data_IF_596177940299
#
_entry.id   IF_596177940299
#
_cell.length_a   1.000
_cell.length_b   1.000
_cell.length_c   1.000
_cell.angle_alpha   90.00
_cell.angle_beta   90.00
_cell.angle_gamma   90.00
#
_symmetry.space_group_name_H-M   'P 1'
#
loop_
_entity.id
_entity.type
_entity.pdbx_description
1 polymer ?
#
# COMPACT_ATOMS: atom_id res chain seq x y z
N UNK A 1 -7.62 19.13 0.42
CA UNK A 1 -6.30 18.27 1.35
C UNK A 1 -6.30 17.19 1.75
N UNK A 2 -5.19 16.24 1.20
CA UNK A 2 -5.58 14.76 1.98
C UNK A 2 -5.07 15.29 3.78
N UNK A 3 -6.05 14.27 4.42
CA UNK A 3 -6.00 13.75 5.41
C UNK A 3 -5.05 13.60 5.93
N UNK A 4 -4.04 13.97 7.14
CA UNK A 4 -2.92 13.62 7.80
C UNK A 4 -3.00 12.83 8.75
N UNK A 5 -2.66 11.61 9.18
CA UNK A 5 -2.90 11.27 10.58
C UNK A 5 -1.86 11.40 11.11
N UNK A 6 -1.62 11.54 12.54
CA UNK A 6 -0.39 12.03 13.45
C UNK A 6 -0.75 11.45 14.40
N UNK A 7 0.08 10.32 14.92
CA UNK A 7 -0.05 9.74 16.27
C UNK A 7 1.37 10.24 17.03
N UNK A 8 1.04 10.58 17.86
CA UNK A 8 2.44 11.34 18.49
C UNK A 8 3.88 9.83 19.05
N UNK A 9 5.03 10.41 18.91
CA UNK A 9 6.09 9.52 19.56
C UNK A 9 6.14 9.12 20.62
N UNK A 10 6.18 7.84 20.95
CA UNK A 10 5.86 7.17 22.12
C UNK A 10 7.40 7.56 22.89
N UNK A 11 7.44 8.01 24.29
CA UNK A 11 8.18 8.66 24.73
C UNK A 11 7.97 8.19 26.88
N UNK A 12 8.78 7.65 27.03
CA UNK A 12 9.12 7.53 28.08
C UNK A 12 9.11 8.55 29.60
N UNK A 13 8.79 9.81 28.98
CA UNK A 13 8.87 11.41 29.77
C UNK A 13 7.58 11.60 29.46
N UNK A 14 6.30 11.22 29.41
CA UNK A 14 5.29 11.52 28.80
C UNK A 14 4.26 10.61 28.85
N UNK A 15 3.19 10.89 29.81
CA UNK A 15 1.84 9.80 30.00
C UNK A 15 1.27 9.69 28.24
N UNK A 16 1.03 8.55 28.19
CA UNK A 16 0.46 8.24 27.10
C UNK A 16 -1.38 8.12 27.16
N UNK A 17 -1.09 8.28 28.19
CA UNK A 17 -3.06 8.26 28.63
C UNK A 17 -3.70 9.46 28.62
N UNK A 18 -3.13 10.78 29.51
CA UNK A 18 -3.23 12.22 30.19
C UNK A 18 -2.00 13.07 29.20
N UNK A 19 -0.95 12.50 29.09
CA UNK A 19 0.37 13.42 28.44
C UNK A 19 0.82 14.53 29.65
N UNK A 20 0.48 14.19 30.75
CA UNK A 20 1.12 14.88 32.05
C UNK A 20 2.65 14.23 31.89
N UNK A 21 3.80 14.87 32.46
CA UNK A 21 5.00 14.46 32.46
C UNK A 21 5.02 13.05 33.70
N UNK A 22 5.98 12.28 33.02
CA UNK A 22 6.19 10.69 33.73
C UNK A 22 7.41 10.76 34.09
N UNK A 23 7.79 10.60 35.75
CA UNK A 23 9.02 10.46 36.04
C UNK A 23 9.20 8.83 36.74
N UNK A 24 8.16 7.87 36.15
CA UNK A 24 8.22 6.27 36.47
C UNK A 24 7.21 5.74 36.25
N UNK A 25 7.22 4.33 36.85
CA UNK A 25 6.36 3.29 36.54
C UNK A 25 4.46 3.64 36.75
N UNK A 26 4.62 4.97 37.23
CA UNK A 26 2.65 5.08 37.41
C UNK A 26 2.90 6.85 37.15
N UNK A 27 1.61 7.16 36.68
CA UNK A 27 1.51 8.50 36.17
C UNK A 27 0.83 8.86 37.61
N UNK A 28 1.25 10.15 37.99
CA UNK A 28 0.51 10.96 39.09
C UNK A 28 -0.26 11.89 38.70
N UNK A 29 -0.85 12.39 37.71
CA UNK A 29 -1.65 12.56 37.37
C UNK A 29 -3.08 11.90 37.12
N UNK A 30 -2.85 10.64 36.61
CA UNK A 30 -4.21 9.89 35.79
C UNK A 30 -4.07 8.74 36.79
N UNK A 31 -3.22 8.19 37.46
CA UNK A 31 -2.96 7.18 38.57
C UNK A 31 -2.74 6.06 37.94
N UNK A 32 -2.76 5.86 36.62
CA UNK A 32 -2.03 4.99 35.78
C UNK A 32 -0.76 3.92 35.88
N UNK A 33 -0.89 2.77 35.91
CA UNK A 33 0.57 2.12 35.88
C UNK A 33 1.01 0.98 34.39
N UNK A 34 2.27 1.19 34.57
CA UNK A 34 2.83 1.06 33.47
C UNK A 34 4.08 -0.10 34.10
N UNK A 35 4.47 -0.35 35.13
CA UNK A 35 4.97 -1.70 35.21
C UNK A 35 4.42 -3.30 35.28
N UNK A 36 3.11 -3.10 34.72
CA UNK A 36 2.40 -4.21 34.58
C UNK A 36 2.27 -5.14 32.69
N UNK A 37 1.64 -6.02 33.10
CA UNK A 37 2.00 -6.54 31.52
C UNK A 37 0.64 -5.75 30.42
N UNK A 38 -0.17 -4.95 31.12
CA UNK A 38 -0.92 -3.93 30.36
C UNK A 38 -0.09 -2.39 30.09
N UNK A 39 0.67 -2.66 30.86
CA UNK A 39 1.67 -0.58 30.25
C UNK A 39 2.64 -1.17 29.15
N UNK A 40 3.59 -2.43 29.30
CA UNK A 40 4.18 -3.23 27.92
C UNK A 40 3.38 -3.43 27.06
N UNK A 41 1.64 -3.81 27.28
CA UNK A 41 1.52 -3.87 25.80
C UNK A 41 0.41 -2.65 25.16
N UNK A 42 0.26 -1.55 26.24
CA UNK A 42 0.11 -0.39 25.70
C UNK A 42 1.46 0.09 25.13
N UNK A 43 2.55 0.32 25.73
CA UNK A 43 3.80 0.74 24.85
C UNK A 43 3.57 0.29 23.47
N UNK A 44 3.66 -1.03 23.57
CA UNK A 44 3.61 -1.72 22.14
C UNK A 44 2.19 -0.99 20.83
N UNK A 45 1.54 -0.91 21.50
CA UNK A 45 0.22 -0.67 20.66
C UNK A 45 0.84 0.98 20.26
N UNK A 46 1.38 1.62 21.70
CA UNK A 46 1.59 3.09 20.85
C UNK A 46 2.55 3.25 19.84
N UNK A 47 3.97 2.38 20.14
CA UNK A 47 4.90 2.25 19.24
C UNK A 47 4.06 1.77 17.66
N UNK A 48 3.17 1.11 17.89
CA UNK A 48 2.60 0.49 16.27
C UNK A 48 1.75 1.20 15.86
N UNK A 49 0.92 2.22 16.57
CA UNK A 49 0.23 3.48 15.88
C UNK A 49 0.92 4.59 15.27
N UNK A 50 2.39 4.84 15.76
CA UNK A 50 2.99 5.80 15.67
C UNK A 50 3.73 4.94 14.21
N UNK A 51 4.73 3.88 13.94
CA UNK A 51 4.85 3.46 13.30
C UNK A 51 3.83 3.11 11.38
N UNK A 52 2.42 3.02 11.90
CA UNK A 52 1.73 2.60 10.92
C UNK A 52 1.46 3.80 10.30
N UNK A 53 1.03 5.15 11.27
CA UNK A 53 0.92 6.72 11.27
C UNK A 53 2.21 7.37 9.56
N UNK A 54 3.00 6.60 10.30
CA UNK A 54 4.42 7.32 9.02
C UNK A 54 3.99 6.14 7.77
N UNK A 55 3.55 4.91 7.93
CA UNK A 55 3.96 4.28 6.55
C UNK A 55 2.65 4.78 5.79
N UNK A 56 1.49 4.79 6.61
CA UNK A 56 0.30 5.49 5.78
C UNK A 56 0.70 6.78 5.16
N UNK A 57 1.04 7.99 5.65
CA UNK A 57 1.17 9.21 5.51
C UNK A 57 2.36 9.05 3.69
N UNK A 58 3.00 7.86 3.73
CA UNK A 58 4.24 7.79 2.57
C UNK A 58 3.58 6.94 1.56
N UNK A 59 2.90 6.38 1.97
CA UNK A 59 1.47 5.34 0.55
C UNK A 59 0.95 6.67 0.67
N UNK A 60 0.05 7.28 0.53
CA UNK A 60 -0.38 8.48 0.54
C UNK A 60 0.19 9.59 -0.24
N UNK A 61 1.13 9.09 0.44
CA UNK A 61 2.76 10.86 -0.69
C UNK A 61 2.51 9.85 -2.36
N UNK A 62 2.93 8.73 -2.01
CA UNK A 62 3.21 7.55 -3.56
C UNK A 62 2.02 8.25 -4.11
N UNK A 63 0.81 7.84 -3.57
CA UNK A 63 -0.51 7.50 -4.56
C UNK A 63 -0.58 8.91 -5.27
N UNK A 64 -0.41 10.34 -4.27
CA UNK A 64 -0.60 11.74 -4.63
C UNK A 64 0.22 11.90 -5.97
N UNK A 65 1.55 11.02 -5.55
CA UNK A 65 2.80 11.59 -6.88
C UNK A 65 1.99 10.93 -8.03
N UNK A 66 1.97 9.69 -8.20
CA UNK A 66 1.64 8.48 -9.35
C UNK A 66 0.04 9.27 -9.78
N UNK A 67 -0.64 9.84 -8.93
CA UNK A 67 -1.79 11.00 -9.66
C UNK A 67 -1.31 11.76 -10.31
N UNK A 68 -0.95 13.25 -9.56
CA UNK A 68 -0.02 14.12 -10.50
C UNK A 68 0.69 13.39 -11.95
N UNK A 69 1.42 12.61 -12.02
CA UNK A 69 2.11 12.13 -13.60
C UNK A 69 1.35 11.54 -14.19
N UNK A 70 0.23 11.25 -13.96
CA UNK A 70 -0.61 10.22 -14.37
C UNK A 70 -1.77 12.03 -15.18
N UNK A 71 -1.56 12.93 -14.89
CA UNK A 71 -2.93 14.09 -14.97
C UNK A 71 -1.58 14.76 -15.95
N UNK A 72 -0.25 14.64 -15.88
CA UNK A 72 0.49 15.35 -16.88
C UNK A 72 0.76 14.67 -18.04
N UNK A 73 0.75 13.25 -17.88
CA UNK A 73 0.77 12.27 -19.31
C UNK A 73 -0.32 12.88 -19.90
N UNK A 74 -1.83 12.99 -19.54
CA UNK A 74 -3.15 13.07 -20.25
C UNK A 74 -2.92 14.71 -20.47
N UNK A 75 -1.99 15.48 -20.34
CA UNK A 75 -2.31 17.07 -20.54
C UNK A 75 -1.26 17.40 -21.33
N UNK A 76 -0.46 16.24 -21.65
CA UNK A 76 0.75 16.04 -22.57
C UNK A 76 -0.12 16.28 -24.00
N UNK A 77 0.38 17.55 -25.33
CA UNK A 77 -0.15 16.97 -26.78
C UNK A 77 0.60 16.33 -27.38
N UNK A 78 -0.97 15.49 -27.49
CA UNK A 78 -0.36 14.65 -28.56
C UNK A 78 0.59 14.73 -29.68
N UNK A 79 1.39 14.67 -30.28
CA UNK A 79 2.44 14.86 -30.76
C UNK A 79 1.80 14.65 -32.52
N UNK A 80 2.03 16.26 -33.01
CA UNK A 80 1.08 16.58 -33.96
C UNK A 80 1.76 15.59 -35.19
N UNK A 81 1.13 14.76 -35.97
CA UNK A 81 1.99 13.65 -37.30
C UNK A 81 2.45 14.79 -37.59
N UNK A 82 3.43 14.53 -38.52
CA UNK A 82 4.09 15.24 -39.50
C UNK A 82 3.24 15.01 -40.64
N UNK A 83 2.70 16.56 -41.45
CA UNK A 83 1.98 15.87 -42.88
C UNK A 83 2.33 15.05 -43.58
N UNK A 84 1.88 13.88 -43.51
CA UNK A 84 2.14 12.94 -45.42
C UNK A 84 1.58 14.03 -46.76
N UNK A 85 2.69 13.58 -46.77
CA UNK A 85 1.86 14.48 -48.65
C UNK A 85 1.12 13.54 -49.59
N UNK A 86 0.41 13.78 -49.82
CA UNK A 86 -0.64 13.35 -50.70
C UNK A 86 -0.27 12.56 -51.60
N UNK A 87 -0.65 11.50 -51.92
CA UNK A 87 -0.41 10.29 -52.89
C UNK A 87 -1.42 10.04 -53.25
N UNK A 88 -2.36 9.85 -54.35
CA UNK A 88 -3.06 9.48 -55.07
C UNK A 88 -4.11 8.10 -54.70
N UNK A 89 -4.96 7.93 -54.74
CA UNK A 89 -5.97 6.70 -53.59
C UNK A 89 -5.81 5.51 -54.69
N UNK A 90 -6.02 4.59 -54.33
CA UNK A 90 -5.77 3.11 -54.03
C UNK A 90 -6.82 2.48 -53.79
N UNK A 91 -7.87 1.62 -54.94
CA UNK A 91 -8.80 0.88 -54.63
C UNK A 91 -9.30 0.16 -53.24
N UNK A 92 -10.26 -0.29 -52.92
CA UNK A 92 -11.00 -1.30 -51.68
C UNK A 92 -10.54 -2.53 -52.36
N UNK A 93 -10.18 -3.33 -50.97
CA UNK A 93 -10.14 -5.05 -51.92
C UNK A 93 -10.67 -5.06 -50.30
N UNK A 94 -11.66 -6.26 -50.22
CA UNK A 94 -12.42 -6.76 -49.02
C UNK A 94 -12.33 -7.55 -48.13
N UNK A 95 -12.81 -7.87 -47.32
CA UNK A 95 -12.36 -8.75 -46.03
C UNK A 95 -12.69 -10.19 -45.84
N UNK A 96 -11.96 -10.93 -45.73
CA UNK A 96 -11.77 -12.53 -45.90
C UNK A 96 -11.76 -12.83 -44.01
N UNK A 97 -12.84 -12.74 -43.58
CA UNK A 97 -12.87 -13.22 -42.09
C UNK A 97 -12.73 -14.54 -41.77
N UNK A 98 -11.32 -15.19 -41.38
CA UNK A 98 -11.31 -16.49 -40.97
C UNK A 98 -11.46 -16.18 -39.77
N UNK A 99 -12.28 -17.40 -38.96
CA UNK A 99 -12.27 -17.18 -37.24
C UNK A 99 -11.03 -18.31 -36.83
N UNK A 100 -10.09 -17.48 -36.00
CA UNK A 100 -8.62 -18.14 -35.53
C UNK A 100 -9.22 -18.79 -34.55
N UNK A 101 -9.33 -20.13 -34.32
CA UNK A 101 -10.23 -21.37 -33.18
C UNK A 101 -8.44 -20.91 -32.47
N UNK A 102 -9.12 -20.16 -31.18
CA UNK A 102 -8.33 -20.30 -30.36
C UNK A 102 -8.77 -21.18 -29.14
N UNK A 103 -7.59 -22.38 -29.15
CA UNK A 103 -7.08 -23.50 -28.41
C UNK A 103 -6.83 -22.68 -26.73
N UNK A 104 -7.46 -23.87 -25.71
CA UNK A 104 -7.56 -22.77 -24.51
C UNK A 104 -6.12 -23.66 -23.88
N UNK A 105 -5.47 -22.19 -23.93
CA UNK A 105 -4.30 -22.13 -22.89
C UNK A 105 -4.72 -22.70 -21.91
N UNK A 106 -4.52 -23.55 -21.08
CA UNK A 106 -4.15 -24.44 -19.37
C UNK A 106 -3.83 -23.18 -18.80
N UNK A 107 -4.83 -22.39 -18.45
CA UNK A 107 -4.64 -20.93 -18.25
C UNK A 107 -3.37 -20.42 -17.47
N UNK A 108 -3.02 -19.32 -17.31
CA UNK A 108 -2.09 -18.13 -16.54
C UNK A 108 -2.51 -18.46 -15.20
N UNK A 109 -3.99 -18.42 -15.64
CA UNK A 109 -5.00 -18.50 -13.85
C UNK A 109 -4.30 -19.35 -13.24
N UNK A 110 -4.46 -20.45 -13.52
CA UNK A 110 -4.18 -21.87 -12.92
C UNK A 110 -2.40 -21.77 -12.20
N UNK A 111 -2.07 -21.29 -12.84
CA UNK A 111 -0.60 -21.35 -12.13
C UNK A 111 -0.07 -20.09 -10.93
N UNK A 112 -0.83 -19.43 -11.34
CA UNK A 112 -1.24 -17.77 -10.48
C UNK A 112 -1.70 -18.38 -9.75
N UNK A 113 -2.85 -19.06 -9.63
CA UNK A 113 -3.61 -19.55 -8.11
C UNK A 113 -2.70 -20.97 -7.28
N UNK A 114 -2.20 -21.85 -7.89
CA UNK A 114 -0.56 -22.73 -6.98
C UNK A 114 0.19 -22.06 -6.76
N UNK A 115 0.87 -20.56 -6.98
CA UNK A 115 1.73 -20.43 -6.97
C UNK A 115 1.04 -19.48 -5.61
N UNK A 116 -0.30 -18.53 -5.49
CA UNK A 116 -0.39 -18.78 -4.45
C UNK A 116 -1.24 -19.11 -3.35
N UNK A 117 -1.64 -20.44 -3.41
CA UNK A 117 -1.69 -21.22 -2.23
C UNK A 117 -0.18 -21.82 -1.72
N UNK A 118 0.78 -21.73 -2.86
CA UNK A 118 2.47 -21.87 -2.17
C UNK A 118 2.38 -20.70 -1.36
N UNK A 119 2.35 -19.91 -1.55
CA UNK A 119 3.23 -18.72 -0.91
C UNK A 119 2.26 -18.30 0.26
N UNK A 120 0.64 -18.90 0.56
CA UNK A 120 0.27 -18.43 1.33
C UNK A 120 0.28 -19.40 3.02
N UNK A 121 0.55 -21.00 2.09
CA UNK A 121 0.83 -21.88 3.05
C UNK A 121 2.37 -21.84 3.78
N UNK A 122 3.14 -20.99 3.15
CA UNK A 122 4.64 -20.48 3.03
C UNK A 122 4.51 -19.40 4.81
N UNK A 123 3.70 -18.33 4.69
CA UNK A 123 3.16 -17.69 5.14
C UNK A 123 2.38 -17.90 6.40
N UNK A 124 1.82 -18.96 6.73
CA UNK A 124 1.34 -19.39 7.94
C UNK A 124 2.50 -19.92 8.47
N UNK A 125 3.21 -20.85 7.85
CA UNK A 125 4.51 -21.44 8.34
C UNK A 125 5.43 -20.21 9.24
N UNK A 126 5.56 -19.15 8.54
CA UNK A 126 6.88 -18.33 9.05
C UNK A 126 6.00 -17.50 10.45
N UNK A 127 4.73 -17.74 10.20
CA UNK A 127 3.79 -16.29 11.02
C UNK A 127 3.91 -17.36 12.04
N UNK A 128 3.54 -18.94 12.09
CA UNK A 128 3.18 -19.86 13.59
C UNK A 128 4.75 -19.91 14.00
N UNK A 129 6.20 -19.63 13.51
CA UNK A 129 7.40 -19.72 13.55
C UNK A 129 7.79 -18.84 14.41
N UNK A 130 7.33 -17.73 14.11
CA UNK A 130 7.77 -16.52 15.38
C UNK A 130 7.18 -16.18 16.20
N UNK A 131 5.51 -16.92 16.24
CA UNK A 131 4.52 -16.30 17.19
C UNK A 131 5.48 -17.44 18.55
N UNK A 132 5.96 -18.62 17.91
CA UNK A 132 6.41 -19.80 18.86
C UNK A 132 7.34 -19.67 19.19
N UNK A 133 8.24 -18.91 18.60
CA UNK A 133 9.80 -18.29 19.59
C UNK A 133 10.25 -17.06 20.02
#
# INVERSE_FOLDING_TARGET
MPRTLTFPAPSSTVCPICSAPLSGARCDACGARFDGPDGTTLWRVDHDLHDLSVVRNEVVARLLTEAAWTERAVAAPAPTAPAAPAGPPVAPVGPAVVPERRRPSLTVAELLVGAGAVSLVAAVVVFAAVKWS
#
